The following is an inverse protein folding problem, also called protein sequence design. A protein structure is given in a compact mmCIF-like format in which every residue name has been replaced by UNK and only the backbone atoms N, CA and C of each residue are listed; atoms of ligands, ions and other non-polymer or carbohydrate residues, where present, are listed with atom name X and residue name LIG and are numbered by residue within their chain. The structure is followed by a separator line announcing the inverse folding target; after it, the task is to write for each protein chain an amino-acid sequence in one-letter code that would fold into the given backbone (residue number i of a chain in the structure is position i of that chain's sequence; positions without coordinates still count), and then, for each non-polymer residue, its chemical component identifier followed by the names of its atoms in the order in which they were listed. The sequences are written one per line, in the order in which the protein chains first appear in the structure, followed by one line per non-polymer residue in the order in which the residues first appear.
data_IF_250238954209
#
_entry.id   IF_250238954209
#
_cell.length_a   1.000
_cell.length_b   1.000
_cell.length_c   1.000
_cell.angle_alpha   90.00
_cell.angle_beta   90.00
_cell.angle_gamma   90.00
#
_symmetry.space_group_name_H-M   'P 1'
#
loop_
_entity.id
_entity.type
_entity.pdbx_description
1 polymer ?
#
# COMPACT_ATOMS: atom_id res chain seq x y z
N UNK A 1 -6.31 -10.83 52.81
CA UNK A 1 -5.69 -10.24 53.88
C UNK A 1 -4.86 -10.83 54.53
N UNK A 2 -3.27 -10.08 54.10
CA UNK A 2 -2.32 -10.25 54.65
C UNK A 2 -0.58 -10.21 53.59
N UNK A 3 -0.07 -8.87 53.91
CA UNK A 3 0.99 -8.86 53.26
C UNK A 3 2.42 -9.10 54.32
N UNK A 4 3.58 -9.44 53.62
CA UNK A 4 4.55 -9.28 54.60
C UNK A 4 5.48 -9.01 53.27
N UNK A 5 6.34 -8.07 52.78
CA UNK A 5 7.61 -7.32 53.09
C UNK A 5 8.23 -8.14 54.45
N UNK A 6 9.82 -8.09 54.12
CA UNK A 6 10.41 -7.37 53.33
C UNK A 6 12.15 -8.06 53.73
N UNK A 7 13.10 -7.84 52.76
CA UNK A 7 14.42 -7.65 53.36
C UNK A 7 14.90 -9.58 53.90
N UNK A 8 16.40 -10.10 53.46
CA UNK A 8 17.65 -8.84 53.31
C UNK A 8 19.04 -9.75 52.26
N UNK A 9 19.49 -9.02 51.06
CA UNK A 9 20.56 -8.30 51.50
C UNK A 9 22.03 -9.68 51.27
N UNK A 10 22.26 -10.12 50.76
CA UNK A 10 24.06 -9.87 50.58
C UNK A 10 24.65 -10.10 48.95
N UNK A 11 25.83 -9.40 48.72
CA UNK A 11 26.81 -9.03 48.30
C UNK A 11 27.09 -10.26 47.24
N UNK A 12 27.29 -9.76 46.24
CA UNK A 12 28.64 -9.78 45.90
C UNK A 12 28.44 -9.24 44.07
N UNK A 13 29.01 -7.84 44.46
CA UNK A 13 29.78 -7.04 42.87
C UNK A 13 31.32 -6.53 43.24
N UNK A 14 32.06 -7.55 42.41
CA UNK A 14 33.78 -7.40 41.95
C UNK A 14 33.93 -6.00 41.63
N UNK A 15 34.83 -5.45 42.12
CA UNK A 15 35.40 -3.86 42.17
C UNK A 15 35.88 -3.74 41.19
N UNK A 16 36.29 -2.63 40.18
CA UNK A 16 36.84 -2.23 38.83
C UNK A 16 36.71 -1.27 39.03
N UNK A 17 38.27 -0.40 38.42
CA UNK A 17 38.26 0.89 38.81
C UNK A 17 37.96 1.90 37.88
N UNK A 18 37.37 2.47 37.66
CA UNK A 18 37.30 3.36 36.50
C UNK A 18 37.71 4.76 36.34
N UNK A 19 39.21 4.57 35.74
CA UNK A 19 39.56 5.94 35.16
C UNK A 19 38.11 6.90 34.73
N UNK A 20 38.15 8.42 34.79
CA UNK A 20 37.41 8.49 34.00
C UNK A 20 37.95 8.83 32.02
N UNK A 21 36.86 8.61 30.89
CA UNK A 21 37.35 8.84 29.79
C UNK A 21 37.97 10.39 29.67
N UNK A 22 38.63 10.27 28.47
CA UNK A 22 39.60 11.50 28.27
C UNK A 22 38.51 12.66 27.57
N UNK A 23 38.57 13.45 27.47
CA UNK A 23 37.88 14.49 26.90
C UNK A 23 37.91 14.31 25.44
N UNK A 24 36.42 14.49 24.94
CA UNK A 24 36.09 14.67 22.69
C UNK A 24 36.88 15.60 22.50
N UNK A 25 37.47 15.59 21.40
CA UNK A 25 38.58 16.64 20.51
C UNK A 25 37.35 17.39 19.82
N UNK A 26 37.86 18.86 19.94
CA UNK A 26 37.44 19.93 19.19
C UNK A 26 36.71 19.44 18.18
N UNK A 27 35.26 20.18 17.96
CA UNK A 27 34.70 19.89 16.52
C UNK A 27 35.33 20.43 15.21
N UNK A 28 35.85 19.56 14.03
CA UNK A 28 36.29 19.91 13.04
C UNK A 28 35.45 21.28 12.28
N UNK A 29 35.61 22.19 11.61
CA UNK A 29 34.85 23.02 10.68
C UNK A 29 34.43 22.17 9.81
N UNK A 30 32.39 22.58 9.69
CA UNK A 30 31.75 22.53 8.71
C UNK A 30 32.32 22.64 6.89
N UNK A 31 32.35 21.83 6.09
CA UNK A 31 32.27 22.03 4.59
C UNK A 31 30.68 23.17 5.13
N UNK A 32 30.49 23.98 4.60
CA UNK A 32 29.41 24.46 3.88
C UNK A 32 29.39 23.61 2.87
N UNK A 33 27.72 23.58 2.39
CA UNK A 33 26.99 23.22 1.64
C UNK A 33 26.75 24.04 0.04
N UNK A 34 27.70 23.91 -0.91
CA UNK A 34 27.79 24.61 -1.77
C UNK A 34 26.17 24.53 -2.24
N UNK A 35 25.33 25.49 -2.09
CA UNK A 35 23.70 25.54 -2.86
C UNK A 35 24.15 25.56 -4.19
N UNK A 36 24.28 24.41 -5.11
CA UNK A 36 24.12 24.98 -6.57
C UNK A 36 23.29 23.27 -6.72
N UNK A 37 22.48 22.44 -6.52
CA UNK A 37 21.44 21.92 -7.19
C UNK A 37 20.80 22.84 -7.98
N UNK A 38 21.41 23.05 -9.01
CA UNK A 38 20.47 23.96 -10.28
C UNK A 38 19.40 22.73 -10.45
N UNK A 39 17.92 23.20 -10.48
CA UNK A 39 17.29 22.51 -11.02
C UNK A 39 17.08 22.08 -12.66
N UNK A 40 18.26 21.44 -12.98
CA UNK A 40 18.49 20.40 -14.01
C UNK A 40 16.83 19.54 -14.14
N UNK A 41 15.74 20.35 -14.21
CA UNK A 41 15.16 19.66 -15.25
C UNK A 41 14.63 19.40 -16.36
N UNK A 42 15.63 18.21 -16.67
CA UNK A 42 15.92 17.73 -18.12
C UNK A 42 14.69 17.74 -18.91
N UNK A 43 14.88 18.50 -19.76
CA UNK A 43 13.69 18.39 -20.75
C UNK A 43 13.84 17.11 -21.82
N UNK A 44 12.70 16.05 -21.51
CA UNK A 44 12.51 15.26 -22.18
C UNK A 44 12.28 15.39 -23.32
N UNK A 45 12.91 14.72 -24.63
CA UNK A 45 12.47 14.51 -26.09
C UNK A 45 10.90 14.28 -26.24
N UNK A 46 10.09 14.98 -27.05
CA UNK A 46 8.78 14.73 -27.15
C UNK A 46 8.68 12.93 -26.94
N UNK A 47 9.31 12.23 -28.00
CA UNK A 47 9.34 10.88 -27.74
C UNK A 47 9.72 9.93 -26.98
N UNK A 48 10.46 10.61 -25.92
CA UNK A 48 10.67 10.33 -24.82
C UNK A 48 9.80 10.48 -23.88
N UNK A 49 9.04 11.28 -23.80
CA UNK A 49 7.91 11.61 -23.03
C UNK A 49 6.59 10.95 -23.67
N UNK A 50 6.13 10.54 -24.73
CA UNK A 50 5.85 9.68 -25.52
C UNK A 50 5.75 8.15 -25.08
N UNK A 51 6.77 7.83 -24.71
CA UNK A 51 6.97 6.15 -24.59
C UNK A 51 7.15 5.91 -23.39
N UNK A 52 7.08 6.92 -22.21
CA UNK A 52 7.07 6.70 -20.64
C UNK A 52 5.67 6.97 -20.53
N UNK A 53 4.65 7.66 -21.16
CA UNK A 53 3.08 7.58 -20.93
C UNK A 53 2.62 6.22 -21.64
N UNK A 54 3.04 6.00 -22.81
CA UNK A 54 2.74 4.58 -23.16
C UNK A 54 3.12 3.60 -21.93
N UNK A 55 4.30 3.34 -21.52
CA UNK A 55 4.63 2.58 -20.43
C UNK A 55 3.68 3.05 -19.16
N UNK A 56 3.15 3.90 -19.01
CA UNK A 56 1.93 4.38 -17.42
C UNK A 56 0.57 3.51 -18.20
N UNK A 57 0.18 3.45 -19.66
CA UNK A 57 -0.80 3.43 -20.38
C UNK A 57 -1.04 2.37 -20.09
N UNK A 58 0.26 1.05 -20.39
CA UNK A 58 -0.36 -0.13 -20.46
C UNK A 58 0.04 -0.83 -18.92
N UNK A 59 0.30 -0.26 -17.95
CA UNK A 59 0.54 -0.50 -16.75
C UNK A 59 -1.16 -0.45 -16.60
N UNK A 60 -1.38 0.54 -16.71
CA UNK A 60 -3.00 0.96 -15.96
C UNK A 60 -4.06 0.04 -16.78
N UNK A 61 -3.50 0.02 -17.86
CA UNK A 61 -4.47 -1.38 -18.79
C UNK A 61 -4.40 -2.80 -17.86
N UNK A 62 -3.23 -3.29 -17.62
CA UNK A 62 -3.02 -4.48 -16.90
C UNK A 62 -3.73 -4.27 -15.51
N UNK A 63 -3.76 -3.30 -14.60
CA UNK A 63 -4.51 -2.43 -13.72
C UNK A 63 -6.05 -2.84 -13.49
N UNK A 64 -6.74 -2.63 -14.80
CA UNK A 64 -7.96 -1.91 -15.44
C UNK A 64 -8.36 -3.66 -15.74
N UNK A 65 -7.77 -4.09 -16.36
CA UNK A 65 -8.08 -5.87 -16.59
C UNK A 65 -7.70 -6.63 -15.43
N UNK A 66 -7.37 -6.59 -14.48
CA UNK A 66 -6.86 -7.26 -13.34
C UNK A 66 -8.06 -7.23 -12.55
N UNK A 67 -8.73 -5.59 -12.45
CA UNK A 67 -9.78 -5.39 -11.25
C UNK A 67 -10.91 -5.64 -12.38
N UNK A 68 -11.09 -5.81 -13.08
CA UNK A 68 -12.19 -6.55 -14.10
C UNK A 68 -12.32 -7.89 -13.74
N UNK A 69 -11.25 -8.83 -13.84
CA UNK A 69 -11.33 -9.94 -13.32
C UNK A 69 -11.86 -10.28 -11.87
N UNK A 70 -10.90 -9.60 -10.98
CA UNK A 70 -11.55 -9.42 -9.98
C UNK A 70 -13.17 -9.52 -9.51
N UNK A 71 -13.54 -8.60 -9.99
CA UNK A 71 -14.98 -8.24 -9.65
C UNK A 71 -15.73 -9.39 -10.35
N UNK A 72 -15.61 -10.04 -11.21
CA UNK A 72 -16.50 -11.04 -11.93
C UNK A 72 -16.24 -11.77 -11.20
N UNK A 73 -14.70 -12.59 -11.04
CA UNK A 73 -14.74 -13.47 -9.59
C UNK A 73 -15.77 -13.35 -8.28
N UNK A 74 -15.92 -12.11 -7.91
CA UNK A 74 -16.70 -11.88 -6.63
C UNK A 74 -18.11 -11.73 -7.01
N UNK A 75 -18.50 -11.30 -8.24
CA UNK A 75 -19.62 -12.09 -8.36
C UNK A 75 -19.89 -13.82 -8.50
N UNK A 76 -19.52 -14.28 -9.05
CA UNK A 76 -19.32 -16.01 -9.11
C UNK A 76 -19.39 -15.92 -7.90
N UNK A 77 -18.55 -15.29 -6.82
CA UNK A 77 -18.34 -15.78 -5.28
C UNK A 77 -19.94 -15.89 -4.67
N UNK A 78 -20.52 -14.64 -5.32
CA UNK A 78 -21.99 -14.12 -4.56
C UNK A 78 -22.94 -15.01 -5.26
N UNK A 79 -22.78 -15.31 -6.14
CA UNK A 79 -23.90 -16.49 -7.10
C UNK A 79 -24.11 -17.26 -6.06
N UNK A 80 -22.27 -18.15 -6.30
CA UNK A 80 -22.33 -19.25 -5.63
C UNK A 80 -23.15 -19.41 -4.27
N UNK A 81 -23.01 -18.46 -3.25
CA UNK A 81 -22.96 -18.68 -1.83
C UNK A 81 -23.97 -18.13 -1.90
N UNK A 82 -25.29 -17.70 -2.24
CA UNK A 82 -26.76 -16.95 -2.47
C UNK A 82 -27.25 -18.52 -2.96
N UNK A 83 -27.14 -19.40 -4.48
CA UNK A 83 -27.16 -20.42 -4.30
C UNK A 83 -27.11 -21.25 -3.59
N UNK A 84 -26.09 -21.37 -2.63
CA UNK A 84 -25.87 -22.62 -1.12
C UNK A 84 -26.95 -22.76 -0.29
N UNK A 85 -27.55 -20.63 -0.08
CA UNK A 85 -28.70 -20.50 0.95
C UNK A 85 -30.11 -21.30 0.25
N UNK A 86 -30.19 -21.07 -1.35
CA UNK A 86 -32.03 -21.65 -1.59
C UNK A 86 -31.79 -22.92 -1.90
N UNK A 87 -30.73 -23.72 -1.97
CA UNK A 87 -30.49 -25.20 -1.63
C UNK A 87 -30.52 -26.05 -1.14
N UNK A 88 -29.68 -25.69 0.58
CA UNK A 88 -29.26 -26.30 1.39
C UNK A 88 -30.45 -26.09 2.71
N UNK A 89 -30.60 -26.89 3.05
CA UNK A 89 -31.32 -26.66 4.65
C UNK A 89 -30.41 -26.58 5.49
N UNK A 90 -30.45 -24.94 6.23
CA UNK A 90 -28.92 -24.55 7.13
C UNK A 90 -29.66 -24.19 8.31
N UNK A 91 -28.83 -24.06 9.44
CA UNK A 91 -28.76 -23.64 10.85
C UNK A 91 -29.04 -22.43 10.12
N UNK A 92 -29.48 -21.58 11.10
CA UNK A 92 -29.86 -19.82 11.13
C UNK A 92 -28.44 -19.26 11.16
N UNK A 93 -27.15 -20.40 11.93
CA UNK A 93 -25.82 -19.38 12.61
C UNK A 93 -25.43 -20.05 11.26
N UNK A 94 -25.46 -21.07 10.64
CA UNK A 94 -25.24 -21.09 9.17
C UNK A 94 -25.51 -20.11 8.01
N UNK A 95 -27.09 -19.52 7.40
CA UNK A 95 -27.38 -19.03 7.03
C UNK A 95 -26.26 -16.88 7.38
N UNK A 96 -26.27 -17.02 8.67
CA UNK A 96 -26.12 -15.58 9.10
C UNK A 96 -24.71 -15.47 8.85
N UNK A 97 -23.65 -16.78 8.51
CA UNK A 97 -22.26 -16.97 7.97
C UNK A 97 -22.35 -16.42 6.97
N UNK A 98 -23.22 -17.38 5.90
CA UNK A 98 -23.55 -16.88 4.38
C UNK A 98 -23.75 -15.54 3.98
N UNK A 99 -24.77 -14.83 4.45
CA UNK A 99 -25.18 -13.79 4.34
C UNK A 99 -23.62 -12.53 4.33
N UNK A 100 -23.32 -12.97 5.53
CA UNK A 100 -21.90 -12.18 6.08
C UNK A 100 -21.24 -11.95 4.92
N UNK A 101 -20.62 -13.61 4.43
CA UNK A 101 -19.69 -14.00 2.98
C UNK A 101 -20.14 -13.16 2.00
N UNK A 102 -21.95 -13.10 1.61
CA UNK A 102 -22.09 -12.56 0.57
C UNK A 102 -22.03 -10.91 0.48
N UNK A 103 -22.71 -10.08 2.13
CA UNK A 103 -22.32 -8.80 2.19
C UNK A 103 -20.76 -8.36 1.78
N UNK A 104 -19.74 -9.14 2.22
CA UNK A 104 -18.50 -9.00 2.14
C UNK A 104 -18.07 -8.81 0.66
N UNK A 105 -18.40 -10.05 0.07
CA UNK A 105 -18.00 -9.97 -1.55
C UNK A 105 -18.81 -8.80 -2.37
N UNK A 106 -20.23 -8.26 -1.92
CA UNK A 106 -20.86 -7.17 -2.45
C UNK A 106 -19.53 -5.55 -2.16
N UNK A 107 -19.58 -5.76 -0.97
CA UNK A 107 -18.57 -4.50 -0.76
C UNK A 107 -17.04 -4.56 -1.51
N UNK A 108 -16.81 -5.93 -1.61
CA UNK A 108 -15.31 -5.90 -2.07
C UNK A 108 -15.82 -5.37 -3.92
N UNK A 109 -16.67 -5.44 -4.15
CA UNK A 109 -16.90 -5.82 -5.75
C UNK A 109 -17.11 -4.41 -5.86
N UNK A 110 -18.51 -4.04 -5.12
CA UNK A 110 -18.09 -2.49 -4.90
C UNK A 110 -16.84 -1.47 -5.09
N UNK A 111 -16.35 -1.73 -4.72
CA UNK A 111 -14.36 -0.96 -4.38
C UNK A 111 -14.15 -1.68 -5.90
N UNK A 112 -13.99 -3.04 -6.30
CA UNK A 112 -13.39 -3.08 -7.19
C UNK A 112 -14.22 -2.27 -8.55
N UNK A 113 -15.20 -2.13 -9.00
CA UNK A 113 -16.01 -1.13 -9.62
C UNK A 113 -16.03 0.32 -9.77
N UNK A 114 -15.42 1.03 -8.78
CA UNK A 114 -14.92 2.11 -8.29
C UNK A 114 -13.53 2.38 -8.96
N UNK A 115 -12.20 1.03 -8.56
CA UNK A 115 -11.18 1.48 -9.39
C UNK A 115 -11.55 0.97 -10.90
N UNK A 116 -12.23 0.25 -11.60
CA UNK A 116 -12.48 0.26 -12.41
C UNK A 116 -12.58 1.60 -13.42
N UNK A 117 -13.47 2.20 -12.52
CA UNK A 117 -13.91 3.81 -13.40
C UNK A 117 -12.77 4.62 -13.09
N UNK A 118 -12.14 4.40 -12.17
CA UNK A 118 -10.88 5.13 -12.06
C UNK A 118 -9.61 5.40 -13.44
N UNK A 119 -9.51 3.62 -13.21
CA UNK A 119 -8.23 3.15 -14.34
C UNK A 119 -8.78 3.62 -16.02
N UNK A 120 -10.32 3.85 -16.35
CA UNK A 120 -10.65 3.77 -17.42
C UNK A 120 -10.65 5.25 -17.35
N UNK A 121 -11.10 6.49 -16.44
CA UNK A 121 -10.63 7.80 -16.69
C UNK A 121 -9.14 7.93 -16.95
N UNK A 122 -8.18 7.31 -15.87
CA UNK A 122 -6.93 7.47 -16.75
C UNK A 122 -6.07 7.39 -17.25
N UNK A 123 -6.75 6.04 -18.24
CA UNK A 123 -6.71 5.42 -19.42
C UNK A 123 -6.67 6.58 -20.71
N UNK A 124 -8.12 7.31 -20.39
CA UNK A 124 -8.52 8.26 -20.91
C UNK A 124 -7.71 9.47 -21.33
N UNK A 125 -7.11 10.23 -20.25
CA UNK A 125 -6.81 10.93 -20.07
C UNK A 125 -5.29 11.16 -20.64
N UNK A 126 -4.16 9.53 -20.13
CA UNK A 126 -3.03 9.34 -21.20
C UNK A 126 -3.20 9.63 -22.15
N UNK A 127 -4.19 8.29 -22.95
CA UNK A 127 -4.48 8.62 -24.63
C UNK A 127 -4.62 10.05 -25.26
N UNK A 128 -5.25 11.03 -24.47
CA UNK A 128 -5.22 12.33 -25.27
C UNK A 128 -4.50 12.96 -25.05
N UNK A 129 -3.64 13.31 -24.18
CA UNK A 129 -1.78 13.08 -24.04
C UNK A 129 -1.10 12.90 -25.06
N UNK A 130 -0.83 11.92 -24.65
CA UNK A 130 0.00 10.89 -25.93
C UNK A 130 -0.52 11.75 -27.62
N UNK A 131 -1.80 11.79 -28.04
CA UNK A 131 -2.35 12.18 -29.02
C UNK A 131 -2.24 13.47 -29.22
N UNK A 132 -2.71 14.62 -28.40
CA UNK A 132 -2.20 15.60 -28.45
C UNK A 132 -0.21 15.99 -28.62
N UNK A 133 0.58 15.46 -28.03
CA UNK A 133 2.28 15.10 -28.31
C UNK A 133 2.43 14.92 -29.57
N UNK A 134 1.69 13.77 -30.01
CA UNK A 134 1.88 13.65 -31.04
C UNK A 134 1.78 14.21 -32.81
N UNK A 135 0.80 15.10 -32.36
CA UNK A 135 0.64 16.51 -33.46
C UNK A 135 1.12 17.94 -33.30
N UNK A 136 2.34 17.81 -32.57
CA UNK A 136 3.37 18.77 -32.71
C UNK A 136 4.34 17.88 -33.52
#
# INVERSE_FOLDING_TARGET
MYSYQDEIVQRQHQSSSSSPPPPPPPPQPQPQPSSTLQNQTMELSIEETIHLKNIGLQSTKQKLLKAIVDSYNLDHKIKSKSGELQKKRMTNNQIRAHEHHIFNARTMRMQKERLIQKYISRIKVIDKEIKTLQKI
#
